data_IF_277331650396
#
_entry.id   IF_277331650396
#
_cell.length_a   1.000
_cell.length_b   1.000
_cell.length_c   1.000
_cell.angle_alpha   90.00
_cell.angle_beta   90.00
_cell.angle_gamma   90.00
#
_symmetry.space_group_name_H-M   'P 1'
#
loop_
_entity.id
_entity.type
_entity.pdbx_description
1 polymer ?
#
# COMPACT_ATOMS: atom_id res chain seq x y z
N UNK A 1 31.23 43.95 20.98
CA UNK A 1 30.68 42.64 21.16
C UNK A 1 29.90 42.60 19.71
N UNK A 2 30.16 40.96 19.45
CA UNK A 2 29.11 40.36 17.99
C UNK A 2 27.87 40.19 18.30
N UNK A 3 27.07 40.99 18.17
CA UNK A 3 25.37 39.54 18.40
C UNK A 3 25.67 38.02 17.67
N UNK A 4 24.59 37.28 18.39
CA UNK A 4 24.57 35.68 17.42
C UNK A 4 23.42 36.01 16.51
N UNK A 5 23.51 35.44 15.31
CA UNK A 5 22.56 35.67 14.58
C UNK A 5 21.46 34.65 14.69
N UNK A 6 20.03 34.99 14.76
CA UNK A 6 19.19 34.19 15.21
C UNK A 6 18.59 33.06 14.28
N UNK A 7 17.95 32.38 14.84
CA UNK A 7 17.96 31.13 14.44
C UNK A 7 17.09 30.64 13.50
N UNK A 8 17.91 30.07 12.38
CA UNK A 8 16.94 30.10 10.95
C UNK A 8 16.06 29.19 11.26
N UNK A 9 14.67 29.19 10.42
CA UNK A 9 13.41 28.16 10.57
C UNK A 9 13.62 26.80 9.70
N UNK A 10 13.68 25.98 10.74
CA UNK A 10 13.87 24.58 10.25
C UNK A 10 13.03 24.46 9.32
N UNK A 11 13.29 23.94 7.89
CA UNK A 11 12.67 23.58 7.04
C UNK A 11 11.73 22.04 6.73
N UNK A 12 10.89 22.65 7.71
CA UNK A 12 10.22 21.28 7.73
C UNK A 12 10.57 20.30 6.40
N UNK A 13 10.34 19.19 6.88
CA UNK A 13 10.83 17.84 5.66
C UNK A 13 9.85 17.98 4.91
N UNK A 14 9.30 18.09 3.60
CA UNK A 14 7.77 18.75 3.31
C UNK A 14 7.76 16.78 2.86
N UNK A 15 6.87 15.82 3.86
CA UNK A 15 6.58 14.87 3.99
C UNK A 15 5.50 14.93 2.04
N UNK A 16 5.57 14.00 1.61
CA UNK A 16 4.85 13.99 -0.18
C UNK A 16 3.76 13.78 0.33
N UNK A 17 2.41 14.23 0.33
CA UNK A 17 1.15 13.95 0.65
C UNK A 17 0.82 13.11 -0.49
N UNK A 18 0.33 11.87 -0.09
CA UNK A 18 0.26 10.75 -0.65
C UNK A 18 -1.28 11.57 -1.43
N UNK A 19 -1.78 12.14 -0.99
CA UNK A 19 -3.35 12.51 -1.12
C UNK A 19 -3.11 14.14 -1.72
N UNK A 20 -3.33 14.32 -3.17
CA UNK A 20 -3.93 15.85 -3.41
C UNK A 20 -5.11 16.26 -3.56
N UNK A 21 -5.70 17.65 -3.70
CA UNK A 21 -6.58 17.77 -3.74
C UNK A 21 -7.61 17.60 -5.13
N UNK A 22 -8.44 17.45 -5.93
CA UNK A 22 -9.10 17.33 -7.05
C UNK A 22 -8.20 18.64 -7.78
N UNK A 23 -8.27 19.47 -7.28
CA UNK A 23 -7.71 20.68 -8.60
C UNK A 23 -6.16 20.60 -8.06
N UNK A 24 -5.54 20.59 -7.31
CA UNK A 24 -4.32 20.34 -7.70
C UNK A 24 -4.14 19.20 -8.75
N UNK A 25 -4.67 18.17 -8.41
CA UNK A 25 -4.63 16.92 -8.87
C UNK A 25 -4.97 17.58 -10.66
N UNK A 26 -6.00 17.78 -10.80
CA UNK A 26 -5.92 18.07 -12.40
C UNK A 26 -5.33 19.57 -12.65
N UNK A 27 -4.50 20.61 -12.08
CA UNK A 27 -3.34 21.63 -12.70
C UNK A 27 -2.21 20.69 -12.61
N UNK A 28 -2.26 19.06 -12.08
CA UNK A 28 -0.72 19.12 -11.82
C UNK A 28 0.26 19.53 -10.92
N UNK A 29 -0.30 20.16 -10.11
CA UNK A 29 0.67 21.51 -9.36
C UNK A 29 0.73 20.55 -7.98
N UNK A 30 1.70 21.10 -7.08
CA UNK A 30 1.90 20.97 -5.69
C UNK A 30 0.82 20.89 -4.73
N UNK A 31 0.35 20.05 -4.35
CA UNK A 31 -0.86 20.24 -3.44
C UNK A 31 -0.35 20.20 -1.78
N UNK A 32 -0.18 20.85 -1.42
CA UNK A 32 0.09 21.33 0.61
C UNK A 32 -1.06 20.85 1.37
N UNK A 33 -2.27 20.10 0.62
CA UNK A 33 -3.16 19.37 1.60
C UNK A 33 -2.98 18.94 2.65
N UNK A 34 -1.73 17.83 2.66
CA UNK A 34 -1.31 17.40 3.94
C UNK A 34 -0.86 17.82 5.05
N UNK A 35 -0.38 18.97 4.18
CA UNK A 35 0.74 20.00 5.40
C UNK A 35 -0.71 21.25 6.23
N UNK A 36 -1.64 21.47 5.45
CA UNK A 36 -2.26 22.88 5.85
C UNK A 36 -3.79 22.63 5.63
N UNK A 37 -4.17 21.11 5.52
CA UNK A 37 -5.39 21.24 5.59
C UNK A 37 -6.54 21.60 4.10
N UNK A 38 -7.72 21.47 4.21
CA UNK A 38 -8.60 22.00 3.74
C UNK A 38 -9.19 23.33 3.80
N UNK A 39 -8.75 24.06 3.03
CA UNK A 39 -8.39 24.52 1.64
C UNK A 39 -7.09 24.35 1.91
N UNK A 40 -6.28 23.73 0.99
CA UNK A 40 -4.64 23.71 0.47
C UNK A 40 -4.07 25.10 0.20
N UNK A 41 -2.70 25.37 0.77
CA UNK A 41 -2.15 26.56 -0.06
C UNK A 41 -2.81 27.21 -1.20
N UNK A 42 -2.56 26.03 -2.07
CA UNK A 42 -2.89 26.78 -3.97
C UNK A 42 -4.67 26.84 -4.59
N UNK A 43 -5.29 26.26 -3.46
CA UNK A 43 -6.94 26.03 -3.38
C UNK A 43 -7.09 27.73 -2.79
N UNK A 44 -6.16 28.31 -1.74
CA UNK A 44 -6.43 28.92 -0.95
C UNK A 44 -6.14 30.35 -1.38
N UNK A 45 -5.05 30.52 -2.23
CA UNK A 45 -4.76 31.59 -3.04
C UNK A 45 -5.60 31.90 -4.21
N UNK A 46 -6.01 30.65 -5.10
CA UNK A 46 -6.64 31.18 -6.25
C UNK A 46 -8.31 31.12 -5.83
N UNK A 47 -8.73 31.35 -4.86
CA UNK A 47 -10.30 30.57 -4.57
C UNK A 47 -10.94 29.73 -4.98
N UNK A 48 -10.26 28.15 -5.27
CA UNK A 48 -10.49 27.39 -5.65
C UNK A 48 -11.36 26.74 -4.57
N UNK A 49 -12.23 25.86 -5.25
CA UNK A 49 -12.79 24.01 -4.48
C UNK A 49 -12.09 23.78 -3.86
N UNK A 50 -11.57 23.35 -3.20
CA UNK A 50 -10.26 22.15 -2.33
C UNK A 50 -11.41 20.97 -1.92
N UNK A 51 -10.91 19.86 -3.03
CA UNK A 51 -12.13 18.81 -2.37
C UNK A 51 -11.42 17.51 -2.38
N UNK A 52 -10.94 16.72 -1.68
CA UNK A 52 -10.25 15.17 -2.01
C UNK A 52 -11.70 14.05 -2.45
N UNK A 53 -11.15 13.59 -3.78
CA UNK A 53 -11.40 12.72 -4.48
C UNK A 53 -11.11 11.31 -3.95
N UNK A 54 -12.19 10.44 -2.55
CA UNK A 54 -12.29 9.74 -1.96
C UNK A 54 -11.78 8.41 -2.99
N UNK A 55 -12.62 8.13 -3.74
CA UNK A 55 -12.66 7.56 -4.93
C UNK A 55 -11.97 6.88 -5.91
N UNK A 56 -10.86 7.88 -6.11
CA UNK A 56 -9.10 7.13 -6.57
C UNK A 56 -8.47 7.10 -5.70
N UNK A 57 -8.57 7.64 -4.39
CA UNK A 57 -7.69 7.03 -2.87
C UNK A 57 -8.07 5.86 -2.38
N UNK A 58 -9.20 5.70 -2.37
CA UNK A 58 -9.83 3.82 -1.98
C UNK A 58 -9.82 2.98 -3.29
N UNK A 59 -9.44 3.47 -4.78
CA UNK A 59 -8.67 2.40 -5.10
C UNK A 59 -7.33 1.90 -5.02
N UNK A 60 -6.39 2.88 -4.91
CA UNK A 60 -4.98 2.91 -4.28
C UNK A 60 -5.47 2.01 -3.07
N UNK A 61 -6.24 2.17 -2.14
CA UNK A 61 -5.73 1.41 -0.78
C UNK A 61 -6.87 -0.26 -1.01
N UNK A 62 -7.51 -0.03 -1.95
CA UNK A 62 -8.60 -1.27 -2.18
C UNK A 62 -7.09 -2.08 -2.80
N UNK A 63 -6.90 -1.78 -4.14
CA UNK A 63 -5.21 -2.56 -4.78
C UNK A 63 -4.27 -2.97 -3.37
N UNK A 64 -3.72 -2.27 -2.70
CA UNK A 64 -3.07 -2.69 -2.00
C UNK A 64 -3.54 -3.93 -1.01
N UNK A 65 -5.03 -3.70 -0.37
CA UNK A 65 -5.23 -4.42 0.29
C UNK A 65 -5.60 -6.20 -0.34
N UNK A 66 -5.82 -5.97 -1.44
CA UNK A 66 -6.33 -6.74 -2.37
C UNK A 66 -4.83 -8.04 -2.48
N UNK A 67 -3.66 -6.95 -2.59
CA UNK A 67 -2.28 -7.53 -2.69
C UNK A 67 -1.94 -7.79 -1.14
N UNK A 68 -2.09 -7.76 -0.75
CA UNK A 68 -1.96 -7.66 0.95
C UNK A 68 -2.64 -9.18 1.76
N UNK A 69 -3.94 -9.03 1.10
CA UNK A 69 -4.62 -10.65 1.02
C UNK A 69 -4.14 -11.94 0.32
N UNK A 70 -3.50 -11.53 -0.92
CA UNK A 70 -3.36 -12.52 -1.22
C UNK A 70 -2.01 -12.86 -1.12
N UNK A 71 -0.83 -12.05 -0.67
CA UNK A 71 0.07 -12.11 0.44
C UNK A 71 0.45 -12.83 1.15
N UNK A 72 -0.71 -13.11 2.03
CA UNK A 72 -1.17 -13.67 2.94
C UNK A 72 -1.50 -15.27 2.85
N UNK A 73 -2.33 -15.61 1.76
CA UNK A 73 -2.81 -16.49 1.26
C UNK A 73 -1.14 -17.62 0.81
N UNK A 74 -0.50 -16.67 -0.08
CA UNK A 74 0.69 -17.19 -0.67
C UNK A 74 1.50 -17.88 0.86
N UNK A 75 2.08 -16.83 2.12
CA UNK A 75 2.91 -17.05 3.27
C UNK A 75 2.05 -18.38 3.82
N UNK A 76 0.86 -18.54 3.95
CA UNK A 76 0.35 -19.66 4.66
C UNK A 76 0.27 -20.80 3.92
N UNK A 77 0.14 -20.59 2.49
CA UNK A 77 0.42 -22.02 1.36
C UNK A 77 2.05 -22.19 1.68
N UNK A 78 3.03 -21.36 1.32
CA UNK A 78 4.29 -21.99 1.87
C UNK A 78 4.31 -22.25 2.72
N UNK A 79 4.28 -21.81 3.87
CA UNK A 79 3.91 -22.62 5.48
C UNK A 79 3.40 -24.14 5.81
N UNK A 80 2.63 -24.65 4.98
CA UNK A 80 1.82 -25.59 5.16
C UNK A 80 2.45 -26.89 4.73
N UNK A 81 3.10 -26.29 3.09
CA UNK A 81 3.97 -27.15 1.80
C UNK A 81 5.70 -27.71 2.87
N UNK A 82 6.34 -26.25 3.71
CA UNK A 82 7.61 -26.43 4.80
C UNK A 82 7.44 -27.48 5.55
N UNK A 83 6.28 -27.38 6.20
CA UNK A 83 5.47 -28.23 7.24
C UNK A 83 5.12 -29.73 6.76
N UNK A 84 4.66 -30.18 5.80
CA UNK A 84 4.61 -31.34 5.40
C UNK A 84 5.88 -31.67 4.97
N UNK A 85 6.62 -31.50 4.24
CA UNK A 85 8.02 -31.54 4.23
C UNK A 85 8.84 -31.78 5.31
N UNK A 86 8.46 -30.73 6.36
CA UNK A 86 9.24 -31.49 7.33
C UNK A 86 8.78 -32.59 8.39
N UNK A 87 7.51 -32.85 8.32
CA UNK A 87 6.94 -34.04 8.97
C UNK A 87 7.60 -35.34 8.62
N UNK A 88 7.49 -35.40 7.25
CA UNK A 88 8.48 -36.74 6.75
C UNK A 88 7.39 -37.35 6.10
N UNK A 89 5.39 -36.90 6.16
CA UNK A 89 4.96 -37.72 5.67
C UNK A 89 5.07 -38.07 3.52
N UNK A 90 5.73 -38.62 3.67
CA UNK A 90 5.82 -39.34 2.34
C UNK A 90 4.62 -39.52 1.15
N UNK A 91 3.39 -39.95 1.70
CA UNK A 91 2.23 -39.65 0.99
C UNK A 91 1.52 -38.33 0.60
N UNK A 92 1.81 -37.45 1.55
CA UNK A 92 1.06 -36.18 1.81
C UNK A 92 1.92 -35.20 1.19
N UNK A 93 3.22 -35.63 1.24
CA UNK A 93 4.42 -34.67 0.04
C UNK A 93 4.34 -35.03 -1.22
N UNK A 94 3.76 -36.32 -1.25
CA UNK A 94 4.15 -36.56 -3.14
C UNK A 94 2.73 -36.22 -3.67
N UNK A 95 1.42 -36.04 -2.78
CA UNK A 95 0.11 -35.26 -3.32
C UNK A 95 0.33 -34.06 -3.27
N UNK A 96 0.98 -33.24 -2.46
CA UNK A 96 1.27 -31.64 -3.07
C UNK A 96 2.13 -31.30 -3.98
N UNK A 97 3.04 -32.13 -4.03
CA UNK A 97 3.58 -32.36 -5.52
C UNK A 97 2.91 -32.41 -6.85
N UNK A 98 2.42 -33.68 -6.73
CA UNK A 98 0.94 -33.69 -7.72
C UNK A 98 0.49 -32.31 -7.80
N UNK A 99 0.12 -31.84 -7.48
CA UNK A 99 -1.10 -30.32 -7.30
C UNK A 99 -0.19 -29.42 -7.49
N UNK A 100 0.90 -29.39 -7.03
CA UNK A 100 1.93 -28.34 -7.64
C UNK A 100 2.20 -28.55 -9.74
N UNK A 101 2.11 -29.70 -9.80
CA UNK A 101 2.67 -29.87 -11.50
C UNK A 101 1.25 -29.51 -12.31
N UNK A 102 0.35 -29.17 -11.64
CA UNK A 102 -1.19 -28.52 -12.48
C UNK A 102 -0.85 -27.07 -12.64
N UNK A 103 -1.47 -26.78 -13.46
CA UNK A 103 -1.77 -25.30 -13.48
C UNK A 103 -2.78 -24.69 -12.62
N UNK A 104 -3.83 -25.56 -12.75
CA UNK A 104 -4.40 -25.49 -11.22
C UNK A 104 -4.45 -25.49 -10.46
N UNK A 105 -3.49 -26.40 -9.68
CA UNK A 105 -2.94 -26.74 -8.30
C UNK A 105 -3.09 -25.71 -7.77
N UNK A 106 -3.09 -24.43 -7.30
CA UNK A 106 -2.91 -23.17 -6.39
C UNK A 106 -4.35 -23.31 -5.95
N UNK A 107 -5.85 -23.60 -6.47
CA UNK A 107 -6.79 -23.18 -6.07
C UNK A 107 -6.87 -24.46 -5.35
N UNK A 108 -6.63 -25.73 -5.89
CA UNK A 108 -6.87 -27.35 -5.29
C UNK A 108 -5.78 -27.67 -4.28
N UNK A 109 -4.41 -26.77 -3.63
CA UNK A 109 -3.39 -26.78 -2.65
C UNK A 109 -4.32 -26.20 -1.67
N UNK A 110 -4.99 -25.26 -1.92
CA UNK A 110 -5.57 -24.21 -0.91
C UNK A 110 -6.71 -24.96 0.17
N UNK A 111 -7.67 -25.26 -0.60
CA UNK A 111 -8.52 -26.50 0.09
C UNK A 111 -7.74 -27.63 0.57
N UNK A 112 -6.63 -28.39 -0.12
CA UNK A 112 -6.11 -29.21 1.06
C UNK A 112 -5.20 -29.12 2.42
N UNK A 113 -4.89 -27.79 2.59
CA UNK A 113 -3.93 -26.98 3.21
C UNK A 113 -4.87 -25.91 3.72
N UNK A 114 -5.76 -26.12 3.97
CA UNK A 114 -6.84 -25.17 4.78
C UNK A 114 -7.47 -25.69 6.05
#
# INVERSE_FOLDING_TARGET
ARDPPAPAPESGKTRRASTACYECQRLRTRCTIGDTGIPCTQCRVHGRACQIDESKDKRRKAEQKRTEELLRVYRSLIGGILETMRMGNGEIAQEVLSRMRHPTGLLELQDLLS
#
